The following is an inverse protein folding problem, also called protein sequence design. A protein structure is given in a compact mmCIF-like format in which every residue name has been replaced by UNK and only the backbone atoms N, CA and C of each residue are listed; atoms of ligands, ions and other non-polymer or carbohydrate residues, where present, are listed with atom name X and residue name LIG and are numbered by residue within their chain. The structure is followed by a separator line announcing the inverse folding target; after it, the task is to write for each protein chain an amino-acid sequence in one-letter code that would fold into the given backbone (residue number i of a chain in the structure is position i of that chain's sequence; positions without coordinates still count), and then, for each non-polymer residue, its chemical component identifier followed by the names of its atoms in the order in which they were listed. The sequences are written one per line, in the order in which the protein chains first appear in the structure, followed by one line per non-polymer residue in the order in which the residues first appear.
data_IF_432367748386
#
_entry.id   IF_432367748386
#
_cell.length_a   1.000
_cell.length_b   1.000
_cell.length_c   1.000
_cell.angle_alpha   90.00
_cell.angle_beta   90.00
_cell.angle_gamma   90.00
#
_symmetry.space_group_name_H-M   'P 1'
#
loop_
_entity.id
_entity.type
_entity.pdbx_description
1 polymer ?
#
# COMPACT_ATOMS: atom_id res chain seq x y z
N UNK A 1 11.86 -11.85 20.28
CA UNK A 1 11.22 -11.20 20.88
C UNK A 1 9.98 -11.07 21.07
N UNK A 2 9.21 -11.04 22.24
CA UNK A 2 7.72 -11.06 23.35
C UNK A 2 7.79 -9.64 23.52
N UNK A 3 6.61 -8.89 23.07
CA UNK A 3 6.37 -7.35 23.47
C UNK A 3 4.59 -7.72 24.77
N UNK A 4 5.17 -6.75 25.02
CA UNK A 4 4.14 -6.69 26.43
C UNK A 4 2.72 -6.72 25.73
N UNK A 5 1.31 -7.65 26.35
CA UNK A 5 -0.13 -6.94 25.64
C UNK A 5 -0.25 -5.39 25.75
N UNK A 6 -1.07 -5.27 24.81
CA UNK A 6 -1.24 -4.07 24.30
C UNK A 6 -0.06 -3.28 23.46
N UNK A 7 0.63 -3.70 23.02
CA UNK A 7 2.17 -3.11 22.08
C UNK A 7 1.33 -2.46 21.20
N UNK A 8 1.78 -1.47 20.59
CA UNK A 8 1.11 -0.20 19.45
C UNK A 8 2.34 -0.04 18.16
N UNK A 9 2.51 -0.62 17.51
CA UNK A 9 3.37 -0.06 16.60
C UNK A 9 3.24 0.90 15.56
N UNK A 10 4.34 1.71 15.21
CA UNK A 10 4.07 2.44 14.21
C UNK A 10 4.53 2.38 13.12
N UNK A 11 3.61 2.36 11.91
CA UNK A 11 3.41 1.96 11.01
C UNK A 11 3.75 3.57 9.89
N UNK A 12 4.71 4.17 9.07
CA UNK A 12 5.26 4.88 8.81
C UNK A 12 4.68 5.03 7.25
N UNK A 13 3.85 5.96 6.83
CA UNK A 13 3.56 5.99 5.19
C UNK A 13 4.28 7.05 4.03
N UNK A 14 4.29 5.94 3.35
CA UNK A 14 4.92 7.69 2.55
C UNK A 14 4.36 7.29 1.12
N UNK A 15 5.03 8.34 0.41
CA UNK A 15 3.70 8.34 -1.08
C UNK A 15 4.13 6.94 -2.16
N UNK A 16 3.20 6.54 -2.64
CA UNK A 16 3.34 5.33 -3.51
C UNK A 16 3.08 4.17 -3.16
N UNK A 17 2.28 4.11 -1.48
CA UNK A 17 2.38 2.70 -0.63
C UNK A 17 1.13 2.20 -1.27
N UNK A 18 1.42 0.93 -2.11
CA UNK A 18 0.64 0.02 -1.97
C UNK A 18 0.09 -0.87 -1.37
N UNK A 19 -1.20 -1.35 -1.40
CA UNK A 19 -2.23 -2.21 -0.45
C UNK A 19 -1.10 -3.35 0.19
N UNK A 20 -0.21 -3.78 -0.52
CA UNK A 20 0.02 -5.18 -0.48
C UNK A 20 1.57 -4.47 0.91
N UNK A 21 2.06 -3.78 0.48
CA UNK A 21 3.28 -3.26 0.80
C UNK A 21 2.82 -3.12 2.61
N UNK A 22 1.53 -1.81 2.52
CA UNK A 22 1.02 -1.60 3.66
C UNK A 22 0.84 -2.84 4.77
N UNK A 23 -0.26 -3.87 4.00
CA UNK A 23 -0.49 -4.80 4.83
C UNK A 23 1.43 -6.15 5.03
N UNK A 24 1.72 -5.86 4.14
CA UNK A 24 3.18 -6.37 4.76
C UNK A 24 4.02 -6.07 5.88
N UNK A 25 3.56 -4.40 6.08
CA UNK A 25 4.60 -3.52 6.79
C UNK A 25 3.39 -3.63 8.04
N UNK A 26 2.00 -3.70 8.34
CA UNK A 26 1.68 -3.73 9.24
C UNK A 26 1.00 -5.26 9.81
N UNK A 27 1.70 -6.77 8.98
CA UNK A 27 1.91 -7.64 9.41
C UNK A 27 2.90 -8.27 10.08
N UNK A 28 4.20 -7.73 10.16
CA UNK A 28 5.34 -7.89 10.71
C UNK A 28 4.84 -7.85 12.55
N UNK A 29 3.97 -6.72 12.60
CA UNK A 29 3.50 -6.39 14.08
C UNK A 29 2.48 -7.70 14.33
N UNK A 30 3.77 -8.96 15.06
CA UNK A 30 2.93 -10.22 15.29
C UNK A 30 1.56 -10.12 15.85
N UNK A 31 0.61 -10.68 16.45
CA UNK A 31 -0.69 -10.50 17.28
C UNK A 31 -1.68 -9.52 16.69
N UNK A 32 -1.28 -8.62 15.67
CA UNK A 32 -2.07 -7.80 15.18
C UNK A 32 -3.76 -8.00 15.12
N UNK A 33 -4.49 -6.88 15.92
CA UNK A 33 -5.78 -7.22 16.16
C UNK A 33 -6.08 -8.40 17.20
N UNK A 34 -4.91 -9.05 18.09
CA UNK A 34 -5.32 -10.22 18.89
C UNK A 34 -4.49 -9.43 20.06
N UNK A 35 -4.84 -8.00 20.53
CA UNK A 35 -3.66 -7.79 21.81
C UNK A 35 -2.90 -6.53 21.35
N UNK A 36 -2.23 -6.58 20.02
CA UNK A 36 -1.41 -5.57 19.51
C UNK A 36 -2.15 -4.39 18.76
N UNK A 37 -1.65 -3.84 18.35
CA UNK A 37 -2.19 -2.78 17.57
C UNK A 37 -1.06 -1.75 16.52
N UNK A 38 -1.45 -1.03 15.55
CA UNK A 38 -0.52 -0.44 15.08
C UNK A 38 -0.80 1.08 14.47
N UNK A 39 0.10 2.32 14.83
CA UNK A 39 -0.51 3.47 14.65
C UNK A 39 -0.11 4.15 13.31
N UNK A 40 -0.56 5.29 12.70
CA UNK A 40 -0.05 5.39 11.21
C UNK A 40 0.45 6.53 11.56
N UNK A 41 1.82 7.07 10.83
CA UNK A 41 2.38 8.31 10.55
C UNK A 41 2.46 8.60 9.61
N UNK A 42 1.78 9.98 8.80
CA UNK A 42 2.47 10.31 7.45
C UNK A 42 2.82 11.83 7.52
N UNK A 43 3.63 12.01 6.29
CA UNK A 43 4.21 13.42 5.96
C UNK A 43 3.16 14.04 4.99
N UNK A 44 2.61 15.20 5.52
CA UNK A 44 1.71 16.37 5.44
C UNK A 44 0.91 16.18 4.19
N UNK A 45 1.85 15.88 2.92
CA UNK A 45 1.42 15.48 1.54
C UNK A 45 0.87 14.38 1.41
N UNK A 46 1.36 13.18 2.04
CA UNK A 46 -0.10 12.07 2.15
C UNK A 46 -0.79 11.97 2.80
N UNK A 47 -1.31 12.73 3.79
CA UNK A 47 -2.19 12.95 4.84
C UNK A 47 -3.39 13.48 4.14
N UNK A 48 -3.13 14.79 3.27
CA UNK A 48 -3.36 15.65 2.26
C UNK A 48 -4.50 14.85 1.17
N UNK A 49 -3.39 14.07 0.80
CA UNK A 49 -4.30 12.75 -0.27
C UNK A 49 -5.13 12.14 0.20
N UNK A 50 -4.66 11.08 1.30
CA UNK A 50 -5.85 10.43 2.32
C UNK A 50 -6.97 11.62 2.20
N UNK A 51 -7.16 12.27 2.60
CA UNK A 51 -7.84 13.49 3.17
C UNK A 51 -9.27 13.15 2.07
N UNK A 52 -8.45 14.01 0.86
CA UNK A 52 -8.80 14.60 -0.34
C UNK A 52 -9.45 13.34 -1.47
N UNK A 53 -8.93 12.10 -0.88
CA UNK A 53 -10.07 11.02 -1.56
C UNK A 53 -10.67 10.42 -0.37
N UNK A 54 -10.75 10.60 0.76
CA UNK A 54 -11.99 10.42 1.68
C UNK A 54 -12.93 11.36 1.69
N UNK A 55 -12.79 12.24 1.23
CA UNK A 55 -13.06 13.58 1.08
C UNK A 55 -13.70 14.08 2.84
N UNK A 56 -12.85 14.26 3.31
CA UNK A 56 -12.60 14.72 4.90
C UNK A 56 -11.95 16.00 5.18
N UNK A 57 -12.21 16.87 5.95
CA UNK A 57 -11.60 18.10 6.09
C UNK A 57 -10.57 17.79 7.55
N UNK A 58 -9.78 18.86 7.21
CA UNK A 58 -8.64 19.11 7.99
C UNK A 58 -8.85 18.87 9.42
N UNK A 59 -10.04 19.07 10.20
CA UNK A 59 -10.17 18.57 11.40
C UNK A 59 -11.30 16.97 11.72
N UNK A 60 -11.52 16.19 10.22
CA UNK A 60 -11.92 15.26 10.56
C UNK A 60 -10.49 13.83 11.04
N UNK A 61 -12.05 13.29 11.47
CA UNK A 61 -10.46 12.07 12.11
C UNK A 61 -10.11 11.04 10.91
N UNK A 62 -9.02 11.39 10.54
CA UNK A 62 -8.26 9.89 9.60
C UNK A 62 -8.29 8.34 10.85
N UNK A 63 -9.05 7.43 10.13
CA UNK A 63 -9.22 5.73 9.88
C UNK A 63 -8.07 4.88 9.07
N UNK A 64 -8.40 4.04 9.81
CA UNK A 64 -7.83 3.03 8.85
C UNK A 64 -8.42 2.53 7.96
N UNK A 65 -9.99 2.57 8.02
CA UNK A 65 -10.45 2.60 6.48
C UNK A 65 -9.98 3.71 5.81
N UNK A 66 -10.17 4.86 5.99
CA UNK A 66 -9.72 5.95 5.29
C UNK A 66 -8.17 5.67 4.47
N UNK A 67 -6.98 5.00 5.16
CA UNK A 67 -6.25 4.39 4.79
C UNK A 67 -5.26 3.60 3.83
N UNK A 68 -6.76 2.40 4.27
CA UNK A 68 -7.33 1.31 3.12
C UNK A 68 -7.43 1.86 1.62
N UNK A 69 -8.64 2.54 1.99
CA UNK A 69 -8.76 2.96 0.60
C UNK A 69 -7.85 3.85 -0.19
N UNK A 70 -7.20 4.88 0.41
CA UNK A 70 -6.22 5.49 -0.27
C UNK A 70 -5.22 4.98 -1.25
N UNK A 71 -4.35 3.58 -0.07
CA UNK A 71 -3.23 2.41 -1.15
C UNK A 71 -3.92 1.65 -1.60
N UNK A 72 -5.11 1.50 -1.92
CA UNK A 72 -5.70 0.53 -2.88
C UNK A 72 -5.85 1.59 -3.77
N UNK A 73 -6.15 2.73 -3.59
CA UNK A 73 -6.06 3.62 -5.27
C UNK A 73 -4.66 3.76 -5.55
N UNK A 74 -3.52 4.05 -4.83
CA UNK A 74 -2.43 4.17 -5.16
C UNK A 74 -1.75 2.73 -6.05
N UNK A 75 -2.33 1.79 -5.50
CA UNK A 75 -2.21 0.25 -6.55
C UNK A 75 -2.93 0.41 -7.53
N UNK A 76 -4.22 0.73 -7.50
CA UNK A 76 -4.66 1.00 -8.69
C UNK A 76 -4.29 1.77 -9.79
N UNK A 77 -3.38 2.87 -9.42
CA UNK A 77 -2.70 3.23 -10.57
C UNK A 77 -1.31 3.37 -10.53
N UNK A 78 -0.46 2.53 -9.49
CA UNK A 78 0.73 1.57 -10.11
C UNK A 78 0.69 0.65 -10.95
N UNK A 79 -0.98 -0.30 -11.47
CA UNK A 79 -0.75 -1.44 -12.01
C UNK A 79 -1.35 -0.74 -13.31
N UNK A 80 -1.67 0.74 -13.56
CA UNK A 80 -2.21 0.78 -14.93
C UNK A 80 -1.01 1.82 -15.22
N UNK A 81 0.02 2.15 -14.41
CA UNK A 81 1.10 2.69 -14.97
C UNK A 81 2.02 1.42 -15.67
N UNK A 82 2.09 0.46 -15.03
CA UNK A 82 2.99 -0.95 -15.27
C UNK A 82 2.50 -1.29 -16.31
N UNK A 83 1.10 -1.19 -16.73
CA UNK A 83 0.57 -2.18 -17.88
C UNK A 83 0.54 -2.00 -19.37
N UNK A 84 1.35 -0.74 -19.55
CA UNK A 84 2.41 -0.75 -20.84
C UNK A 84 3.31 -1.99 -21.33
N UNK A 85 4.53 -1.21 -19.98
CA UNK A 85 5.39 -2.76 -19.88
C UNK A 85 5.14 -3.96 -19.80
N UNK A 86 4.40 -4.45 -19.16
CA UNK A 86 3.83 -5.80 -19.35
C UNK A 86 3.72 -6.27 -20.22
N UNK A 87 2.84 -5.29 -21.63
CA UNK A 87 2.65 -5.39 -23.09
C UNK A 87 3.28 -5.88 -23.80
N UNK A 88 4.39 -4.56 -23.39
CA UNK A 88 5.93 -5.37 -24.23
C UNK A 88 6.59 -6.59 -23.67
N UNK A 89 6.43 -6.60 -22.47
CA UNK A 89 7.22 -7.59 -21.76
C UNK A 89 6.59 -9.25 -22.68
N UNK A 90 5.26 -8.80 -22.74
CA UNK A 90 4.44 -10.29 -23.33
C UNK A 90 4.80 -10.45 -24.94
N UNK A 91 4.58 -9.12 -25.56
CA UNK A 91 5.67 -9.13 -26.77
C UNK A 91 7.30 -9.30 -27.62
N UNK A 92 7.46 -9.03 -26.35
CA UNK A 92 9.44 -9.52 -26.20
C UNK A 92 9.21 -10.92 -26.23
N UNK A 93 8.56 -11.45 -25.06
CA UNK A 93 8.31 -13.07 -25.08
C UNK A 93 8.03 -13.90 -26.07
N UNK A 94 7.15 -13.68 -26.49
CA UNK A 94 6.79 -14.00 -27.54
C UNK A 94 7.67 -14.23 -29.16
N UNK A 95 8.11 -12.75 -29.33
CA UNK A 95 9.34 -13.23 -30.66
C UNK A 95 10.68 -13.77 -30.39
N UNK A 96 10.96 -13.64 -28.65
CA UNK A 96 12.30 -14.86 -28.37
C UNK A 96 11.76 -16.16 -28.45
N UNK A 97 10.62 -16.29 -27.57
CA UNK A 97 10.20 -17.81 -28.27
C UNK A 97 10.25 -18.36 -29.68
N UNK A 98 9.86 -17.84 -30.73
CA UNK A 98 9.41 -17.86 -32.33
C UNK A 98 10.98 -18.27 -32.63
N UNK A 99 11.97 -17.43 -32.56
CA UNK A 99 13.73 -17.31 -32.84
C UNK A 99 13.61 -18.93 -31.83
N UNK A 100 13.48 -18.50 -30.70
CA UNK A 100 13.74 -20.41 -30.56
C UNK A 100 13.42 -21.50 -30.27
N UNK A 101 12.29 -21.77 -31.23
CA UNK A 101 11.76 -22.24 -31.85
C UNK A 101 11.55 -23.09 -33.04
N UNK A 102 12.68 -22.33 -33.86
CA UNK A 102 13.04 -22.44 -35.26
C UNK A 102 14.08 -22.70 -35.27
#
# INVERSE_FOLDING_TARGET
IKFPLGFRAAVTLGPKVTKDRLAQGCMRMRKLGHGHSVMFFAPREVDQNIRLISSKDDTDVIDAADILRWTILETCDEIQLRAPQWAQQGADHGSRYDAWSS
#
